data_IF_847268844888
#
_entry.id   IF_847268844888
#
_cell.length_a   1.000
_cell.length_b   1.000
_cell.length_c   1.000
_cell.angle_alpha   90.00
_cell.angle_beta   90.00
_cell.angle_gamma   90.00
#
_symmetry.space_group_name_H-M   'P 1'
#
loop_
_entity.id
_entity.type
_entity.pdbx_description
1 polymer ?
#
# COMPACT_ATOMS: atom_id res chain seq x y z
N UNK A 1 -20.17 -53.58 43.97
CA UNK A 1 -19.86 -54.86 42.68
C UNK A 1 -21.34 -54.39 42.19
N UNK A 2 -21.36 -53.95 40.79
CA UNK A 2 -22.43 -53.99 39.97
C UNK A 2 -24.35 -53.29 40.05
N UNK A 3 -23.93 -52.41 39.08
CA UNK A 3 -25.37 -52.26 38.53
C UNK A 3 -26.23 -53.31 37.64
N UNK A 4 -27.51 -53.37 37.35
CA UNK A 4 -27.83 -53.38 36.20
C UNK A 4 -29.27 -52.34 36.29
N UNK A 5 -29.08 -51.54 35.61
CA UNK A 5 -30.65 -51.31 34.53
C UNK A 5 -31.17 -52.22 33.83
N UNK A 6 -32.14 -52.59 32.90
CA UNK A 6 -33.25 -51.52 32.25
C UNK A 6 -34.69 -51.83 32.21
N UNK A 7 -35.28 -50.44 31.45
CA UNK A 7 -35.94 -50.22 30.30
C UNK A 7 -37.38 -50.87 29.92
N UNK A 8 -38.33 -50.25 29.42
CA UNK A 8 -39.40 -50.41 28.73
C UNK A 8 -40.78 -49.81 29.50
N UNK A 9 -41.95 -49.00 29.20
CA UNK A 9 -42.18 -49.06 28.11
C UNK A 9 -43.32 -47.60 27.68
N UNK A 10 -43.41 -47.31 26.44
CA UNK A 10 -44.54 -46.71 25.91
C UNK A 10 -45.99 -46.74 25.73
N UNK A 11 -46.48 -46.09 25.19
CA UNK A 11 -47.60 -46.09 24.83
C UNK A 11 -49.10 -45.40 25.67
N UNK A 12 -49.52 -43.51 25.04
CA UNK A 12 -50.71 -43.91 24.14
C UNK A 12 -52.05 -43.82 24.87
N UNK A 13 -53.36 -42.83 24.80
CA UNK A 13 -54.25 -42.64 24.64
C UNK A 13 -55.31 -41.77 25.69
N UNK A 14 -55.81 -40.81 25.23
CA UNK A 14 -56.88 -39.73 24.72
C UNK A 14 -57.83 -40.11 25.97
N UNK A 15 -58.70 -39.20 26.03
CA UNK A 15 -59.89 -38.47 26.13
C UNK A 15 -60.91 -38.28 28.07
N UNK A 16 -61.20 -36.81 27.84
CA UNK A 16 -62.79 -36.38 28.37
C UNK A 16 -63.09 -35.93 29.56
N UNK A 17 -64.09 -34.97 29.76
CA UNK A 17 -64.37 -33.94 30.85
C UNK A 17 -64.05 -33.64 31.66
N UNK A 18 -64.13 -32.47 32.60
CA UNK A 18 -65.08 -31.10 32.08
C UNK A 18 -65.48 -31.42 33.85
N UNK A 19 -65.85 -30.21 34.23
CA UNK A 19 -66.71 -29.31 35.50
C UNK A 19 -66.06 -29.91 36.29
N UNK A 20 -65.86 -28.16 36.88
CA UNK A 20 -66.52 -27.45 38.44
C UNK A 20 -65.90 -27.25 40.06
N UNK A 21 -65.65 -26.50 40.11
CA UNK A 21 -65.64 -25.80 41.11
C UNK A 21 -65.12 -25.49 42.52
N UNK A 22 -64.87 -24.48 42.66
CA UNK A 22 -64.29 -23.91 44.27
C UNK A 22 -63.26 -23.42 44.54
N UNK A 23 -63.14 -21.89 43.90
CA UNK A 23 -63.66 -20.86 45.28
C UNK A 23 -62.57 -21.23 46.36
N UNK A 24 -61.70 -19.96 46.36
CA UNK A 24 -61.45 -19.41 47.96
C UNK A 24 -61.02 -18.33 47.49
N UNK A 25 -61.96 -17.14 47.81
CA UNK A 25 -62.57 -15.65 48.23
C UNK A 25 -61.35 -15.07 48.64
N UNK A 26 -60.65 -14.07 47.69
CA UNK A 26 -61.61 -12.96 48.74
C UNK A 26 -61.72 -12.70 49.77
N UNK A 27 -60.66 -11.93 50.46
CA UNK A 27 -60.62 -11.07 51.55
C UNK A 27 -59.96 -10.22 51.21
N UNK A 28 -60.63 -8.68 50.56
CA UNK A 28 -60.74 -7.38 51.42
C UNK A 28 -59.96 -6.71 50.04
N UNK A 29 -60.32 -5.84 49.20
CA UNK A 29 -61.05 -4.58 49.22
C UNK A 29 -61.69 -3.74 47.82
N UNK A 30 -62.44 -4.10 47.18
CA UNK A 30 -63.02 -3.40 46.18
C UNK A 30 -64.10 -2.28 46.79
N UNK A 31 -63.68 -1.04 47.30
CA UNK A 31 -64.99 -0.36 47.36
C UNK A 31 -64.84 1.04 46.14
N UNK A 32 -65.12 0.93 44.89
CA UNK A 32 -65.60 1.85 44.44
C UNK A 32 -65.44 3.64 44.76
N UNK A 33 -64.70 3.95 43.83
CA UNK A 33 -65.57 5.45 42.72
C UNK A 33 -64.92 5.96 42.24
N UNK A 34 -64.66 6.35 40.35
CA UNK A 34 -65.18 7.29 39.65
C UNK A 34 -64.26 8.45 39.54
N UNK A 35 -62.86 8.10 38.97
CA UNK A 35 -62.80 9.63 37.99
C UNK A 35 -62.58 11.41 38.13
N UNK A 36 -61.38 11.90 38.30
CA UNK A 36 -61.35 12.23 36.46
C UNK A 36 -59.89 12.26 35.88
N UNK A 37 -59.90 12.09 34.47
CA UNK A 37 -58.71 12.38 33.51
C UNK A 37 -57.81 13.12 33.73
N UNK A 38 -56.82 12.52 33.36
CA UNK A 38 -55.54 13.53 33.09
C UNK A 38 -53.95 13.23 32.82
N UNK A 39 -53.33 12.87 31.16
CA UNK A 39 -52.38 12.70 31.17
C UNK A 39 -51.14 11.21 31.23
N UNK A 40 -51.17 10.80 30.15
CA UNK A 40 -49.83 10.47 29.23
C UNK A 40 -48.44 9.25 30.46
N UNK A 41 -48.28 8.31 29.84
CA UNK A 41 -46.97 7.78 30.40
C UNK A 41 -46.75 6.59 29.90
N UNK A 42 -46.61 6.03 28.73
CA UNK A 42 -46.44 4.75 28.23
C UNK A 42 -44.55 4.83 28.17
N UNK A 43 -44.09 4.14 29.22
CA UNK A 43 -42.69 4.26 29.48
C UNK A 43 -41.96 3.02 28.15
N UNK A 44 -41.58 3.15 27.01
CA UNK A 44 -41.16 2.23 26.60
C UNK A 44 -39.37 2.64 26.19
N UNK A 45 -38.37 2.07 26.52
CA UNK A 45 -37.12 2.30 26.57
C UNK A 45 -35.90 1.36 26.47
N UNK A 46 -35.48 0.78 25.48
CA UNK A 46 -34.27 0.29 25.73
C UNK A 46 -33.75 0.50 24.07
N UNK A 47 -34.48 0.54 23.19
CA UNK A 47 -33.93 0.57 21.78
C UNK A 47 -33.23 1.76 21.31
N UNK A 48 -33.35 2.97 22.05
CA UNK A 48 -32.96 4.11 21.53
C UNK A 48 -31.17 4.37 21.26
N UNK A 49 -30.55 3.53 22.42
CA UNK A 49 -29.52 3.95 22.57
C UNK A 49 -28.15 3.44 21.64
N UNK A 50 -28.56 2.23 21.05
CA UNK A 50 -27.84 1.54 19.96
C UNK A 50 -28.06 2.07 18.55
N UNK A 51 -28.59 3.32 18.33
CA UNK A 51 -29.03 4.06 16.99
C UNK A 51 -28.03 4.89 17.18
N UNK A 52 -27.76 5.65 18.32
CA UNK A 52 -27.45 7.17 19.17
C UNK A 52 -26.01 7.13 18.85
N UNK A 53 -25.57 5.59 18.98
CA UNK A 53 -24.30 5.41 18.77
C UNK A 53 -23.40 5.01 18.02
N UNK A 54 -24.13 4.43 16.76
CA UNK A 54 -24.07 4.27 15.19
C UNK A 54 -23.76 5.37 14.76
N UNK A 55 -25.08 6.71 15.30
CA UNK A 55 -25.22 7.86 14.25
C UNK A 55 -23.83 8.74 14.85
N UNK A 56 -22.87 8.31 16.20
CA UNK A 56 -22.20 9.58 16.50
C UNK A 56 -20.78 8.53 16.14
N UNK A 57 -20.27 7.36 15.87
CA UNK A 57 -19.55 7.36 15.18
C UNK A 57 -19.26 7.98 13.70
N UNK A 58 -20.53 7.32 12.57
CA UNK A 58 -20.82 8.10 11.28
C UNK A 58 -20.18 9.38 11.26
N UNK A 59 -20.68 10.30 12.17
CA UNK A 59 -20.87 11.75 12.27
C UNK A 59 -18.82 12.11 12.74
N UNK A 60 -18.67 11.10 13.64
CA UNK A 60 -16.85 11.34 13.74
C UNK A 60 -16.09 10.68 12.59
N UNK A 61 -16.83 10.08 11.43
CA UNK A 61 -15.98 9.37 10.29
C UNK A 61 -16.20 10.32 9.14
N UNK A 62 -17.14 11.02 8.95
CA UNK A 62 -17.45 12.13 8.10
C UNK A 62 -16.65 13.57 8.61
N UNK A 63 -16.20 13.71 10.08
CA UNK A 63 -15.67 14.77 10.31
C UNK A 63 -14.21 14.54 10.12
N UNK A 64 -13.81 13.21 10.26
CA UNK A 64 -12.59 13.34 9.84
C UNK A 64 -12.03 13.03 8.44
N UNK A 65 -12.74 12.26 7.71
CA UNK A 65 -13.09 12.69 6.18
C UNK A 65 -12.74 14.12 5.74
N UNK A 66 -13.89 14.85 6.44
CA UNK A 66 -13.55 16.45 5.83
C UNK A 66 -12.44 17.30 6.17
N UNK A 67 -11.95 17.03 7.54
CA UNK A 67 -10.86 17.73 7.87
C UNK A 67 -9.56 17.04 7.35
N UNK A 68 -9.10 15.61 6.83
CA UNK A 68 -8.64 15.39 6.36
C UNK A 68 -8.58 15.90 4.36
N UNK A 69 -9.96 16.00 3.82
CA UNK A 69 -10.25 16.63 2.66
C UNK A 69 -9.68 18.03 3.15
N UNK A 70 -9.73 19.12 3.99
CA UNK A 70 -9.51 20.52 4.03
C UNK A 70 -7.62 20.51 4.31
N UNK A 71 -7.47 19.50 5.02
CA UNK A 71 -5.67 19.43 4.92
C UNK A 71 -5.00 19.14 3.75
N UNK A 72 -5.64 18.18 3.39
CA UNK A 72 -5.30 18.04 1.44
C UNK A 72 -5.33 19.21 0.48
N UNK A 73 -6.55 19.77 0.49
CA UNK A 73 -6.69 21.08 0.29
C UNK A 73 -5.80 22.16 0.47
N UNK A 74 -5.42 22.42 1.69
CA UNK A 74 -4.74 23.15 2.33
C UNK A 74 -3.12 23.12 1.75
N UNK A 75 -2.61 21.65 2.05
CA UNK A 75 -1.40 21.55 1.53
C UNK A 75 -1.62 21.52 0.07
N UNK A 76 -2.67 21.31 -0.48
CA UNK A 76 -2.53 21.75 -2.26
C UNK A 76 -2.42 22.66 -2.70
N UNK A 77 -3.10 23.88 -2.01
CA UNK A 77 -3.30 25.20 -2.47
C UNK A 77 -1.70 25.93 -1.52
N UNK A 78 -1.59 25.49 -0.31
CA UNK A 78 -0.17 26.02 0.43
C UNK A 78 1.05 25.44 0.39
N UNK A 79 1.09 24.06 0.70
CA UNK A 79 2.08 23.34 1.17
C UNK A 79 3.21 22.83 -0.48
N UNK A 80 2.23 22.54 -1.57
CA UNK A 80 2.67 22.18 -2.49
C UNK A 80 3.72 23.56 -3.39
N UNK A 81 2.83 24.88 -3.30
CA UNK A 81 3.45 25.99 -4.08
C UNK A 81 4.62 26.29 -3.20
N UNK A 82 4.69 26.19 -2.00
CA UNK A 82 5.97 26.44 -1.59
C UNK A 82 7.13 25.50 -1.31
N UNK A 83 6.68 24.48 -1.43
CA UNK A 83 7.81 23.13 -1.90
C UNK A 83 8.34 23.44 -3.26
N UNK A 84 7.21 23.53 -4.51
CA UNK A 84 7.17 23.58 -5.91
C UNK A 84 8.47 25.40 -5.69
N UNK A 85 7.93 26.19 -5.29
CA UNK A 85 8.78 27.75 -5.19
C UNK A 85 9.91 27.83 -4.36
N UNK A 86 10.09 27.49 -3.28
CA UNK A 86 11.09 27.74 -2.20
C UNK A 86 12.13 26.47 -2.38
N UNK A 87 11.71 24.94 -2.76
CA UNK A 87 12.99 24.20 -2.54
C UNK A 87 13.00 23.67 -4.36
N UNK A 88 12.08 23.42 -5.09
CA UNK A 88 12.24 22.61 -6.22
C UNK A 88 12.66 23.69 -7.17
N UNK A 89 12.19 24.54 -7.49
CA UNK A 89 12.42 25.60 -8.71
C UNK A 89 13.47 26.11 -8.39
N UNK A 90 14.18 26.63 -7.12
CA UNK A 90 15.78 27.56 -6.77
C UNK A 90 16.70 26.32 -7.33
N UNK A 91 16.41 25.00 -6.65
CA UNK A 91 17.17 23.81 -6.96
C UNK A 91 17.20 23.21 -8.39
N UNK A 92 16.32 23.33 -9.19
CA UNK A 92 15.95 22.85 -10.72
C UNK A 92 16.91 23.88 -11.41
N UNK A 93 16.47 25.28 -11.05
CA UNK A 93 17.20 26.77 -11.89
C UNK A 93 18.67 26.41 -11.74
N UNK A 94 18.85 26.30 -10.42
CA UNK A 94 20.46 26.08 -10.11
C UNK A 94 21.41 25.53 -10.84
N UNK A 95 20.81 24.05 -10.87
CA UNK A 95 21.21 23.08 -11.36
C UNK A 95 20.84 23.49 -12.89
N UNK A 96 20.01 23.78 -13.87
CA UNK A 96 19.82 23.83 -14.86
C UNK A 96 20.84 24.96 -15.90
N UNK A 97 20.80 25.96 -14.65
CA UNK A 97 21.48 27.05 -15.40
C UNK A 97 23.21 27.61 -15.23
N UNK A 98 23.55 26.41 -13.68
CA UNK A 98 25.29 26.65 -13.42
C UNK A 98 26.24 25.83 -14.95
N UNK A 99 25.80 24.76 -15.15
CA UNK A 99 26.03 23.88 -16.38
C UNK A 99 26.19 23.87 -17.38
N UNK A 100 26.95 23.49 -18.45
CA UNK A 100 26.64 23.02 -19.76
C UNK A 100 25.84 22.27 -20.16
N UNK A 101 24.82 21.78 -21.25
CA UNK A 101 24.08 20.65 -21.30
C UNK A 101 25.43 19.02 -21.10
N UNK A 102 25.87 19.16 -21.06
CA UNK A 102 27.19 17.54 -21.60
C UNK A 102 27.50 17.87 -19.77
N UNK A 103 27.87 18.72 -19.12
CA UNK A 103 28.09 19.01 -17.43
C UNK A 103 27.05 18.63 -16.93
N UNK A 104 25.90 18.71 -17.04
CA UNK A 104 24.75 18.67 -16.28
C UNK A 104 24.46 17.24 -16.78
N UNK A 105 24.49 16.45 -17.86
CA UNK A 105 24.03 15.46 -17.56
C UNK A 105 24.80 14.65 -16.55
N UNK A 106 26.57 14.89 -16.20
CA UNK A 106 27.22 14.52 -15.27
C UNK A 106 26.76 14.55 -14.18
N UNK A 107 26.38 16.22 -13.46
CA UNK A 107 25.91 16.18 -12.20
C UNK A 107 24.61 15.71 -12.13
N UNK A 108 24.00 15.19 -13.07
CA UNK A 108 22.49 14.65 -12.57
C UNK A 108 23.14 13.42 -12.45
N UNK A 109 23.51 12.96 -13.21
CA UNK A 109 24.49 11.08 -12.50
C UNK A 109 24.53 10.97 -11.25
N UNK A 110 25.34 12.31 -11.00
CA UNK A 110 26.34 12.59 -9.50
C UNK A 110 25.33 12.31 -8.17
N UNK A 111 23.78 13.08 -8.73
CA UNK A 111 23.25 13.66 -7.91
C UNK A 111 22.12 12.31 -7.46
N UNK A 112 22.14 11.81 -8.78
CA UNK A 112 21.07 10.46 -8.59
C UNK A 112 22.40 9.44 -7.93
N UNK A 113 23.30 9.16 -8.23
CA UNK A 113 24.01 8.14 -7.42
C UNK A 113 24.15 8.44 -5.73
N UNK A 114 24.72 9.98 -5.68
CA UNK A 114 24.84 10.44 -4.14
C UNK A 114 23.64 10.72 -3.22
N UNK A 115 22.41 10.92 -3.56
CA UNK A 115 21.11 11.28 -2.93
C UNK A 115 20.62 10.42 -2.48
N UNK A 116 20.54 9.27 -2.51
CA UNK A 116 20.14 7.89 -1.82
C UNK A 116 21.15 7.14 -1.32
N UNK A 117 22.06 7.92 -1.19
CA UNK A 117 23.25 7.85 -0.25
C UNK A 117 22.63 8.19 1.22
N UNK A 118 22.55 9.35 0.77
CA UNK A 118 22.78 10.47 1.88
C UNK A 118 20.79 10.86 2.57
N UNK A 119 20.00 9.69 2.02
CA UNK A 119 18.06 9.82 2.10
C UNK A 119 18.10 10.75 1.75
N UNK A 120 18.58 11.32 0.59
CA UNK A 120 18.17 12.89 -0.42
C UNK A 120 17.10 12.64 -1.20
N UNK A 121 15.85 12.76 -1.47
CA UNK A 121 14.78 12.88 -2.60
C UNK A 121 15.13 12.72 -4.13
N UNK A 122 15.77 11.91 -4.80
CA UNK A 122 16.08 11.50 -6.36
C UNK A 122 14.55 12.31 -7.06
N UNK A 123 13.68 12.85 -6.93
CA UNK A 123 12.88 13.32 -7.56
C UNK A 123 13.06 14.69 -8.41
N UNK A 124 13.46 15.49 -7.85
CA UNK A 124 13.84 16.83 -8.48
C UNK A 124 15.00 16.48 -9.90
N UNK A 125 16.21 15.53 -9.62
CA UNK A 125 16.98 15.49 -10.70
C UNK A 125 16.51 14.63 -11.66
N UNK A 126 15.07 13.86 -11.23
CA UNK A 126 14.62 12.77 -12.60
C UNK A 126 13.86 13.73 -12.92
N UNK A 127 13.31 14.58 -12.60
CA UNK A 127 12.34 15.52 -13.61
C UNK A 127 13.27 16.38 -14.22
N UNK A 128 14.30 16.82 -13.97
CA UNK A 128 15.06 17.97 -14.33
C UNK A 128 15.92 17.34 -15.45
N UNK A 129 16.43 16.02 -15.50
CA UNK A 129 16.93 15.02 -16.78
C UNK A 129 15.73 14.84 -17.47
N UNK A 130 14.65 14.68 -17.43
CA UNK A 130 13.34 14.54 -18.03
C UNK A 130 12.79 15.91 -18.82
N UNK A 131 13.04 16.91 -18.09
CA UNK A 131 12.94 18.47 -18.38
C UNK A 131 13.87 18.92 -20.13
N UNK A 132 15.14 18.42 -19.64
CA UNK A 132 16.11 18.77 -20.26
C UNK A 132 16.57 17.19 -21.93
N UNK A 133 16.85 16.65 -21.41
CA UNK A 133 17.46 15.71 -22.11
C UNK A 133 16.17 14.42 -22.86
N UNK A 134 14.96 15.09 -22.50
CA UNK A 134 13.81 14.09 -22.87
C UNK A 134 13.79 12.49 -22.30
N UNK A 135 13.26 11.77 -23.29
CA UNK A 135 12.93 10.46 -23.25
C UNK A 135 14.08 9.66 -23.57
N UNK A 136 15.01 10.28 -24.10
CA UNK A 136 16.25 8.94 -24.67
C UNK A 136 16.95 9.57 -23.70
N UNK A 137 18.04 10.39 -23.90
CA UNK A 137 18.78 10.50 -22.83
C UNK A 137 18.74 11.00 -21.79
N UNK A 138 17.38 11.78 -21.21
CA UNK A 138 17.21 11.69 -19.97
C UNK A 138 16.90 10.20 -19.43
N UNK A 139 16.28 9.45 -19.98
CA UNK A 139 16.10 7.94 -19.84
C UNK A 139 17.39 7.19 -19.21
N UNK A 140 18.03 7.34 -20.00
CA UNK A 140 19.87 6.57 -19.69
C UNK A 140 20.13 7.43 -18.95
N UNK A 141 20.61 9.14 -18.75
CA UNK A 141 21.07 9.84 -17.46
C UNK A 141 20.08 8.92 -16.05
N UNK A 142 18.67 8.75 -16.16
CA UNK A 142 18.29 8.45 -14.90
C UNK A 142 18.59 7.02 -14.67
N UNK A 143 18.40 5.84 -15.42
CA UNK A 143 18.50 4.24 -15.70
C UNK A 143 20.34 4.50 -14.83
N UNK A 144 20.86 5.18 -15.84
CA UNK A 144 22.58 4.99 -14.91
C UNK A 144 22.75 5.66 -13.89
N UNK A 145 22.10 6.87 -12.97
CA UNK A 145 22.26 7.48 -11.60
C UNK A 145 21.68 6.53 -11.23
N UNK A 146 20.95 6.18 -10.98
CA UNK A 146 19.98 5.04 -9.93
C UNK A 146 20.32 3.90 -9.72
N UNK A 147 21.17 3.59 -11.10
CA UNK A 147 21.62 1.98 -10.69
C UNK A 147 22.58 2.11 -9.87
N UNK A 148 23.77 3.34 -10.27
CA UNK A 148 24.88 3.64 -9.24
C UNK A 148 23.81 4.17 -7.69
N UNK A 149 23.63 5.05 -7.54
CA UNK A 149 22.78 4.69 -6.49
C UNK A 149 21.95 3.77 -5.68
N UNK A 150 21.72 2.85 -6.50
CA UNK A 150 21.22 1.48 -5.73
C UNK A 150 22.45 0.86 -4.89
N UNK A 151 23.19 0.68 -6.15
CA UNK A 151 24.51 -0.47 -5.39
C UNK A 151 25.35 0.37 -3.94
N UNK A 152 25.05 1.86 -4.39
CA UNK A 152 26.24 2.48 -3.24
C UNK A 152 25.94 2.19 -1.86
N UNK A 153 24.43 2.59 -1.70
CA UNK A 153 23.64 2.25 -0.30
C UNK A 153 23.66 0.39 -0.12
N UNK A 154 23.57 -0.50 -1.03
CA UNK A 154 23.57 -1.62 -0.72
C UNK A 154 25.37 -2.60 -0.09
N UNK A 155 25.86 -1.35 -0.87
CA UNK A 155 27.51 -1.94 -0.59
C UNK A 155 28.19 -0.78 1.24
N UNK A 156 27.09 -0.03 0.97
CA UNK A 156 27.79 0.48 2.33
C UNK A 156 26.64 -0.42 3.70
N UNK A 157 25.50 -0.59 3.43
CA UNK A 157 24.84 -1.57 3.84
C UNK A 157 25.38 -3.05 4.30
N UNK A 158 26.32 -3.38 3.70
CA UNK A 158 27.00 -4.45 3.67
C UNK A 158 28.16 -4.59 4.84
N UNK A 159 28.47 -3.23 5.32
CA UNK A 159 29.32 -2.48 6.14
C UNK A 159 28.63 -2.81 7.48
N UNK A 160 27.38 -1.79 7.49
CA UNK A 160 26.83 -1.77 8.58
C UNK A 160 25.80 -2.91 8.89
N UNK A 161 26.13 -4.25 8.66
CA UNK A 161 24.73 -5.49 8.31
C UNK A 161 24.28 -5.64 9.75
N UNK A 162 24.73 -5.37 10.82
CA UNK A 162 24.29 -5.40 12.22
C UNK A 162 23.56 -4.65 12.92
N UNK A 163 24.44 -3.21 12.66
CA UNK A 163 23.60 -1.95 13.17
C UNK A 163 22.01 -1.68 12.12
N UNK A 164 21.91 -2.21 11.05
CA UNK A 164 20.69 -2.43 10.28
C UNK A 164 19.92 -3.29 10.45
N UNK A 165 20.34 -4.41 11.08
CA UNK A 165 19.61 -5.40 11.43
C UNK A 165 18.96 -4.93 13.08
N UNK A 166 19.23 -4.67 13.71
CA UNK A 166 19.36 -4.29 14.92
C UNK A 166 18.08 -2.98 14.83
N UNK A 167 18.31 -2.01 13.66
CA UNK A 167 17.27 -0.96 13.52
C UNK A 167 16.01 -1.64 12.78
N UNK A 168 16.16 -2.64 12.03
CA UNK A 168 15.27 -3.40 11.46
C UNK A 168 14.07 -4.01 12.25
N UNK A 169 14.90 -4.98 13.25
CA UNK A 169 14.02 -5.32 14.85
C UNK A 169 12.98 -4.69 14.99
N UNK A 170 13.19 -3.36 15.13
CA UNK A 170 11.99 -2.19 15.44
C UNK A 170 10.53 -2.11 15.00
N UNK A 171 10.64 -2.72 13.29
CA UNK A 171 9.69 -2.82 12.45
C UNK A 171 9.18 -4.22 12.22
N UNK A 172 8.98 -5.34 12.89
CA UNK A 172 9.06 -6.76 12.36
C UNK A 172 8.35 -7.00 11.24
N UNK A 173 6.84 -6.72 11.64
CA UNK A 173 6.15 -6.73 10.19
C UNK A 173 7.18 -6.12 8.61
N UNK A 174 7.53 -5.61 8.48
CA UNK A 174 8.38 -4.80 7.44
C UNK A 174 8.82 -5.93 7.48
N UNK A 175 10.22 -5.88 8.08
CA UNK A 175 10.94 -6.92 8.44
C UNK A 175 11.03 -8.73 7.42
N UNK A 176 9.23 -9.08 8.31
CA UNK A 176 9.60 -10.12 7.95
C UNK A 176 8.98 -10.20 6.46
N UNK A 177 8.17 -8.99 6.08
CA UNK A 177 8.15 -8.88 4.09
C UNK A 177 9.71 -9.13 3.46
N UNK A 178 10.04 -8.42 3.86
CA UNK A 178 11.40 -8.21 3.32
C UNK A 178 12.53 -9.64 3.41
N UNK A 179 12.30 -9.79 4.61
CA UNK A 179 13.03 -11.16 4.71
C UNK A 179 12.95 -12.62 3.72
N UNK A 180 11.05 -12.87 3.68
CA UNK A 180 10.46 -13.76 2.81
C UNK A 180 11.01 -13.42 1.63
N UNK A 181 10.93 -12.10 1.31
CA UNK A 181 11.59 -11.21 -0.48
C UNK A 181 12.78 -11.90 -0.62
N UNK A 182 13.82 -12.18 0.74
CA UNK A 182 15.58 -12.39 0.25
C UNK A 182 15.28 -14.24 -0.22
N UNK A 183 14.16 -14.75 0.18
CA UNK A 183 14.28 -16.06 -0.34
C UNK A 183 13.88 -16.74 -1.32
N UNK A 184 14.56 -17.59 -1.73
CA UNK A 184 14.41 -18.67 -2.67
C UNK A 184 15.07 -18.80 -4.42
N UNK A 185 14.60 -19.13 -5.24
CA UNK A 185 15.64 -18.93 -6.67
C UNK A 185 16.31 -17.25 -6.88
N UNK A 186 17.10 -17.43 -7.69
CA UNK A 186 17.47 -16.36 -8.66
C UNK A 186 16.64 -15.56 -9.36
N UNK A 187 15.30 -16.30 -10.20
CA UNK A 187 14.35 -15.37 -10.63
C UNK A 187 13.52 -15.01 -9.87
N UNK A 188 12.86 -15.86 -8.47
CA UNK A 188 12.31 -15.40 -7.74
C UNK A 188 12.79 -14.21 -6.80
N UNK A 189 13.78 -14.09 -6.64
CA UNK A 189 14.27 -12.73 -5.71
C UNK A 189 14.42 -11.67 -7.09
N UNK A 190 14.54 -11.68 -8.17
CA UNK A 190 14.67 -10.85 -9.34
C UNK A 190 13.09 -10.01 -9.22
N UNK A 191 11.90 -10.86 -9.50
CA UNK A 191 10.85 -10.83 -9.14
C UNK A 191 10.33 -9.99 -8.18
N UNK A 192 10.52 -10.58 -7.27
CA UNK A 192 10.03 -9.70 -5.69
C UNK A 192 10.79 -8.26 -5.87
N UNK A 193 11.91 -7.97 -5.96
CA UNK A 193 12.61 -6.56 -5.97
C UNK A 193 11.30 -5.83 -7.13
N UNK A 194 11.83 -6.50 -8.32
CA UNK A 194 10.54 -5.79 -9.24
C UNK A 194 9.48 -5.21 -8.89
N UNK A 195 8.69 -5.74 -8.03
CA UNK A 195 7.54 -5.40 -7.80
C UNK A 195 7.43 -4.45 -6.53
N UNK A 196 8.47 -5.04 -5.49
CA UNK A 196 8.42 -4.20 -4.67
C UNK A 196 8.78 -2.54 -5.17
N UNK A 197 9.54 -2.49 -6.18
CA UNK A 197 9.68 -1.17 -6.93
C UNK A 197 8.67 -0.39 -7.39
N UNK A 198 7.32 -0.96 -7.49
CA UNK A 198 6.37 -0.24 -8.03
C UNK A 198 5.13 -0.24 -6.26
N UNK A 199 5.75 -0.83 -5.27
CA UNK A 199 4.75 -0.62 -4.08
C UNK A 199 4.89 1.01 -3.94
N UNK A 200 4.41 1.18 -2.75
CA UNK A 200 4.83 2.80 -2.37
C UNK A 200 5.60 2.82 -1.05
N UNK A 201 6.61 1.71 -0.91
CA UNK A 201 7.80 1.21 0.35
C UNK A 201 9.24 2.60 -0.26
N UNK A 202 9.37 2.98 0.55
CA UNK A 202 10.45 4.46 0.29
C UNK A 202 11.89 3.33 -0.43
N UNK A 203 12.04 4.29 -1.60
CA UNK A 203 13.39 3.25 -2.34
C UNK A 203 14.60 3.40 -1.97
N UNK A 204 14.89 4.59 -1.09
CA UNK A 204 16.37 4.35 0.17
C UNK A 204 16.22 3.86 0.76
N UNK A 205 14.92 3.48 2.34
CA UNK A 205 15.08 2.25 3.35
C UNK A 205 15.20 1.11 2.32
N UNK A 206 14.95 0.52 1.10
CA UNK A 206 14.58 -0.34 0.73
C UNK A 206 15.93 -1.14 0.26
N UNK A 207 16.89 0.11 -0.22
CA UNK A 207 18.42 -0.49 -0.74
C UNK A 207 19.29 -0.65 0.58
N UNK A 208 19.15 -0.03 1.56
CA UNK A 208 19.55 -0.41 2.78
C UNK A 208 19.01 -1.77 3.81
N UNK A 209 17.85 -2.40 3.13
CA UNK A 209 17.08 -3.20 4.20
C UNK A 209 17.21 -4.73 3.76
N UNK A 210 17.44 -4.56 2.38
CA UNK A 210 17.64 -5.87 1.19
C UNK A 210 19.03 -6.75 1.89
N UNK A 211 20.41 -5.69 2.60
CA UNK A 211 21.40 -5.92 2.75
C UNK A 211 21.51 -7.13 4.04
N UNK A 212 19.93 -6.90 5.06
CA UNK A 212 20.16 -7.93 6.28
C UNK A 212 19.39 -9.03 5.57
N UNK A 213 18.91 -9.37 4.35
CA UNK A 213 18.36 -9.84 3.96
C UNK A 213 18.92 -11.66 3.06
N UNK A 214 19.46 -12.66 3.10
CA UNK A 214 19.54 -13.45 2.15
C UNK A 214 19.49 -13.42 0.64
N UNK A 215 19.54 -11.98 0.37
CA UNK A 215 18.84 -11.94 -1.19
C UNK A 215 20.60 -11.47 -1.73
N UNK A 216 20.95 -12.01 -2.80
CA UNK A 216 21.78 -12.02 -4.06
C UNK A 216 21.89 -10.64 -4.78
N UNK A 217 22.84 -10.06 -4.69
CA UNK A 217 23.48 -8.87 -5.53
C UNK A 217 22.56 -8.54 -6.50
N UNK A 218 22.95 -9.56 -7.39
CA UNK A 218 22.79 -9.13 -9.32
C UNK A 218 21.22 -9.47 -8.91
N UNK A 219 20.33 -10.39 -8.92
CA UNK A 219 18.76 -10.66 -8.60
C UNK A 219 18.64 -9.16 -8.17
N UNK A 220 18.45 -8.54 -7.52
CA UNK A 220 18.25 -7.25 -6.12
C UNK A 220 18.80 -6.10 -7.67
N UNK A 221 19.84 -6.12 -8.36
CA UNK A 221 20.16 -5.13 -8.87
C UNK A 221 19.32 -5.68 -10.43
N UNK A 222 19.35 -6.15 -10.96
CA UNK A 222 18.65 -6.65 -12.22
C UNK A 222 17.28 -6.43 -11.92
N UNK A 223 16.67 -6.53 -10.63
CA UNK A 223 15.30 -6.49 -10.34
C UNK A 223 14.99 -5.19 -10.60
N UNK A 224 15.79 -4.08 -9.81
CA UNK A 224 15.69 -2.50 -9.30
C UNK A 224 16.23 -1.86 -10.66
N UNK A 225 16.59 -2.29 -11.44
CA UNK A 225 16.34 -1.56 -13.02
C UNK A 225 15.42 -1.89 -13.67
N UNK A 226 15.14 -3.12 -13.73
CA UNK A 226 13.77 -3.29 -14.73
C UNK A 226 12.20 -2.38 -13.98
N UNK A 227 12.15 -2.73 -12.51
CA UNK A 227 11.31 -2.22 -11.83
C UNK A 227 11.37 -0.46 -11.85
N UNK A 228 12.34 0.24 -11.86
CA UNK A 228 12.75 1.71 -11.82
C UNK A 228 12.29 2.20 -13.28
N UNK A 229 12.34 1.83 -14.36
CA UNK A 229 11.54 1.94 -15.90
C UNK A 229 10.76 2.58 -16.16
N UNK A 230 9.36 2.12 -15.80
CA UNK A 230 8.18 2.46 -15.41
C UNK A 230 8.26 4.14 -14.52
N UNK A 231 8.99 4.14 -13.38
CA UNK A 231 9.01 5.25 -12.46
C UNK A 231 9.93 5.82 -13.74
N UNK A 232 10.88 5.65 -14.16
CA UNK A 232 11.66 6.68 -14.84
C UNK A 232 10.74 7.28 -16.02
N UNK A 233 10.15 6.86 -16.86
CA UNK A 233 9.16 7.25 -18.19
C UNK A 233 8.01 8.12 -17.07
N UNK A 234 7.51 7.83 -15.82
CA UNK A 234 6.47 9.11 -15.23
C UNK A 234 7.66 10.15 -15.04
N UNK A 235 8.58 9.91 -14.75
CA UNK A 235 9.08 11.64 -14.16
C UNK A 235 9.72 12.10 -15.62
N UNK A 236 10.09 11.57 -16.23
CA UNK A 236 10.45 11.93 -17.79
C UNK A 236 9.13 13.27 -18.44
N UNK A 237 7.71 12.53 -18.34
CA UNK A 237 6.80 13.12 -18.54
C UNK A 237 6.86 13.93 -18.08
N UNK A 238 6.32 13.97 -16.49
CA UNK A 238 6.10 14.55 -15.45
C UNK A 238 6.56 16.23 -15.53
N UNK A 239 8.36 15.89 -15.75
CA UNK A 239 9.42 17.05 -16.03
C UNK A 239 9.12 17.82 -17.51
N UNK A 240 8.49 16.85 -18.36
CA UNK A 240 8.02 17.76 -19.46
C UNK A 240 7.46 18.49 -19.47
N UNK A 241 6.54 18.11 -19.27
CA UNK A 241 4.84 18.62 -18.57
C UNK A 241 4.78 20.02 -17.80
N UNK A 242 5.94 19.94 -16.78
CA UNK A 242 6.44 20.99 -16.30
C UNK A 242 7.05 22.25 -16.80
N UNK A 243 8.19 21.58 -18.07
CA UNK A 243 8.55 22.43 -18.96
C UNK A 243 7.54 23.49 -19.73
N UNK A 244 6.10 22.46 -20.43
CA UNK A 244 5.43 22.84 -21.73
C UNK A 244 4.39 23.83 -20.75
N UNK A 245 4.29 23.76 -19.33
CA UNK A 245 3.54 24.11 -18.43
C UNK A 245 3.70 25.86 -18.34
N UNK A 246 5.29 26.33 -18.29
CA UNK A 246 5.87 26.98 -17.75
C UNK A 246 6.28 27.72 -19.31
N UNK A 247 6.72 27.72 -20.00
CA UNK A 247 6.93 27.64 -21.50
C UNK A 247 5.37 28.71 -21.64
N UNK A 248 4.05 28.29 -21.63
CA UNK A 248 3.08 28.55 -22.18
C UNK A 248 2.65 29.84 -21.33
N UNK A 249 2.95 29.76 -19.61
CA UNK A 249 2.58 30.54 -18.98
C UNK A 249 3.46 32.25 -18.84
N UNK A 250 5.06 31.52 -19.23
CA UNK A 250 5.59 32.95 -18.86
C UNK A 250 6.65 32.91 -20.25
N UNK A 251 6.43 31.84 -21.10
CA UNK A 251 7.00 32.50 -22.62
C UNK A 251 6.16 32.97 -23.34
N UNK A 252 6.35 33.64 -24.43
CA UNK A 252 5.53 34.05 -25.82
C UNK A 252 6.11 32.92 -26.87
N UNK A 253 6.09 31.51 -26.84
CA UNK A 253 6.70 30.71 -27.84
C UNK A 253 5.35 29.28 -27.88
N UNK A 254 4.85 29.90 -29.12
CA UNK A 254 4.25 28.46 -29.80
C UNK A 254 4.95 27.02 -29.82
N UNK A 255 4.42 26.05 -29.06
CA UNK A 255 5.24 24.66 -29.26
C UNK A 255 5.37 24.67 -30.62
N UNK A 256 6.80 24.02 -31.04
CA UNK A 256 6.72 23.75 -32.42
C UNK A 256 6.01 22.41 -33.26
N UNK A 257 5.32 22.49 -34.06
CA UNK A 257 4.32 21.04 -34.27
C UNK A 257 5.15 20.05 -34.09
N UNK A 258 6.63 19.86 -34.21
CA UNK A 258 7.53 18.54 -33.83
C UNK A 258 7.60 18.41 -32.84
N UNK A 259 8.49 19.45 -31.85
CA UNK A 259 8.38 18.88 -30.56
C UNK A 259 6.86 18.58 -30.21
N UNK A 260 5.12 19.10 -30.48
CA UNK A 260 4.25 18.51 -29.99
C UNK A 260 4.27 16.61 -30.51
N UNK A 261 4.50 16.39 -31.77
CA UNK A 261 4.67 15.10 -32.34
C UNK A 261 5.92 14.18 -31.26
N UNK A 262 7.15 14.79 -31.38
CA UNK A 262 7.87 14.34 -30.21
C UNK A 262 7.31 13.61 -28.63
N UNK A 263 6.83 14.70 -28.42
CA UNK A 263 6.07 14.82 -27.00
C UNK A 263 4.72 13.53 -26.99
N UNK A 264 3.92 13.54 -28.53
CA UNK A 264 2.87 12.36 -28.21
C UNK A 264 3.39 11.04 -28.87
N UNK A 265 4.13 10.79 -29.59
CA UNK A 265 5.24 9.69 -29.70
C UNK A 265 5.70 9.14 -28.29
N UNK A 266 6.56 10.20 -27.39
CA UNK A 266 6.63 9.06 -26.60
C UNK A 266 6.42 9.22 -25.38
N UNK A 267 5.14 10.04 -25.46
CA UNK A 267 4.08 9.81 -24.36
C UNK A 267 3.51 8.24 -24.66
N UNK A 268 3.02 7.94 -25.74
CA UNK A 268 2.55 6.68 -26.20
C UNK A 268 3.66 5.81 -26.23
N UNK A 269 4.49 6.06 -26.17
CA UNK A 269 5.93 4.56 -25.62
C UNK A 269 6.05 4.61 -24.35
N UNK A 270 5.67 5.56 -23.90
CA UNK A 270 6.02 5.81 -21.80
C UNK A 270 4.83 4.78 -21.54
N UNK A 271 3.15 5.08 -22.34
CA UNK A 271 2.18 4.46 -21.71
C UNK A 271 2.40 2.93 -21.87
N UNK A 272 2.89 2.36 -23.46
CA UNK A 272 2.88 1.09 -23.83
C UNK A 272 4.18 0.57 -22.64
N UNK A 273 5.60 1.49 -22.10
CA UNK A 273 6.17 0.44 -21.51
C UNK A 273 5.50 0.15 -19.80
N UNK A 274 4.73 1.32 -19.45
CA UNK A 274 4.33 0.85 -18.59
C UNK A 274 3.21 -0.03 -18.14
N UNK A 275 2.31 0.15 -19.33
CA UNK A 275 1.41 -0.98 -19.34
C UNK A 275 1.87 -2.57 -19.30
N UNK A 276 2.72 -2.44 -20.20
CA UNK A 276 3.00 -4.25 -20.69
C UNK A 276 3.99 -4.64 -19.45
N UNK A 277 4.89 -3.45 -18.80
CA UNK A 277 5.64 -3.90 -17.14
C UNK A 277 4.42 -4.08 -16.21
N UNK A 278 3.41 -3.04 -16.04
CA UNK A 278 2.38 -3.67 -14.87
C UNK A 278 1.67 -5.02 -15.49
N UNK A 279 1.44 -4.99 -16.33
CA UNK A 279 0.70 -6.49 -17.07
C UNK A 279 1.91 -7.71 -16.79
N UNK A 280 2.85 -7.78 -17.04
CA UNK A 280 3.86 -8.42 -16.33
C UNK A 280 4.33 -8.63 -15.04
N UNK A 281 4.51 -7.64 -14.32
CA UNK A 281 4.45 -7.40 -12.84
C UNK A 281 3.30 -8.57 -12.03
N UNK A 282 2.33 -7.77 -12.79
CA UNK A 282 0.59 -8.71 -12.19
C UNK A 282 1.00 -10.32 -12.27
N UNK A 283 1.02 -10.14 -13.71
CA UNK A 283 1.24 -11.88 -14.04
C UNK A 283 2.06 -12.55 -13.35
N UNK A 284 3.96 -12.12 -12.94
CA UNK A 284 4.53 -12.76 -12.33
C UNK A 284 4.61 -12.83 -10.37
N UNK A 285 3.65 -11.39 -10.04
CA UNK A 285 2.99 -11.75 -8.70
C UNK A 285 1.98 -13.03 -8.39
N UNK A 286 0.78 -13.51 -9.71
CA UNK A 286 0.56 -14.13 -9.74
C UNK A 286 0.47 -15.63 -9.60
N UNK A 287 1.65 -15.90 -10.58
CA UNK A 287 2.35 -17.16 -10.37
C UNK A 287 3.37 -17.22 -9.23
N UNK A 288 3.70 -16.45 -8.53
CA UNK A 288 4.31 -15.90 -6.96
C UNK A 288 3.43 -17.17 -6.10
N UNK A 289 2.33 -16.18 -6.41
CA UNK A 289 1.25 -16.26 -5.24
C UNK A 289 0.37 -17.89 -5.78
N UNK A 290 0.51 -18.12 -6.66
CA UNK A 290 -0.11 -19.41 -7.06
C UNK A 290 0.58 -21.02 -7.02
N UNK A 291 2.54 -20.34 -7.06
CA UNK A 291 3.17 -21.39 -6.53
C UNK A 291 3.29 -21.35 -5.03
N UNK A 292 3.21 -20.59 -3.96
CA UNK A 292 2.95 -20.80 -2.71
C UNK A 292 1.84 -21.23 -2.36
N UNK A 293 1.07 -21.11 -3.12
CA UNK A 293 -0.33 -21.83 -2.49
C UNK A 293 -0.71 -23.23 -2.90
N UNK A 294 0.00 -23.78 -4.15
CA UNK A 294 0.18 -25.29 -4.10
C UNK A 294 1.16 -25.84 -3.92
N UNK A 295 2.62 -25.41 -3.45
CA UNK A 295 3.41 -25.76 -2.46
C UNK A 295 3.00 -25.72 -0.68
N UNK A 296 1.97 -25.46 -0.45
CA UNK A 296 1.67 -25.66 1.12
C UNK A 296 0.13 -25.99 0.96
N UNK A 297 -0.75 -26.49 -0.10
CA UNK A 297 -1.80 -27.45 -0.06
C UNK A 297 -1.04 -28.81 -0.40
N UNK A 298 0.42 -28.71 -1.29
CA UNK A 298 1.02 -30.02 -1.32
C UNK A 298 1.80 -30.36 0.14
N UNK A 299 2.25 -29.60 0.79
CA UNK A 299 2.94 -30.27 2.07
C UNK A 299 2.15 -30.64 3.04
N UNK A 300 0.48 -29.54 3.02
CA UNK A 300 -0.41 -30.49 3.98
C UNK A 300 -0.87 -31.75 3.40
N UNK A 301 -1.08 -32.58 2.17
CA UNK A 301 -1.40 -33.59 1.94
C UNK A 301 -0.38 -34.50 2.47
N UNK A 302 1.28 -34.33 2.62
CA UNK A 302 2.14 -35.39 3.43
C UNK A 302 1.89 -35.29 4.54
N UNK A 303 1.82 -34.51 5.15
CA UNK A 303 1.55 -34.58 6.19
C UNK A 303 0.49 -35.65 7.21
N UNK A 304 -0.52 -35.65 6.48
CA UNK A 304 -1.62 -36.55 6.35
C UNK A 304 -1.88 -38.11 6.54
N UNK A 305 -0.47 -38.19 5.38
CA UNK A 305 -0.27 -39.74 5.05
C UNK A 305 0.69 -40.20 6.16
N UNK A 306 1.53 -39.84 6.94
CA UNK A 306 2.73 -40.50 8.08
C UNK A 306 1.90 -40.59 9.43
N UNK A 307 0.18 -40.19 9.80
CA UNK A 307 -0.26 -40.00 10.87
C UNK A 307 -0.56 -41.68 10.83
N UNK A 308 -1.01 -42.45 10.04
CA UNK A 308 -1.64 -43.62 9.73
C UNK A 308 -1.11 -45.10 9.57
N UNK A 309 0.51 -45.85 10.46
CA UNK A 309 0.82 -46.58 10.65
C UNK A 309 1.82 -46.58 11.66
N UNK A 310 0.80 -47.55 12.64
CA UNK A 310 1.43 -47.59 13.98
C UNK A 310 0.85 -48.77 14.05
N UNK A 311 1.10 -50.21 14.01
CA UNK A 311 0.02 -51.27 14.35
C UNK A 311 0.89 -51.07 15.65
N UNK A 312 -0.40 -51.26 16.82
CA UNK A 312 0.07 -51.91 18.18
C UNK A 312 -0.08 -53.68 18.45
#
# INVERSE_FOLDING_TARGET
MKMPDPAEKLGIDKLNDGTQLREDSEYVRLVISNEPRGGEGYTLQPQAETKYKSLSWWIKALSGFFITLLILLSFVKWGLPFLFKKVLLPILRWEATAFGRPVLAIVLVASLAFFPVFLIPSGPSMWLAGMIFGYGLGFVIIMVGTTIGMTLPYLIGLLFRDQIHQWLKRWPQKAAMIRVAGEGSWFHQFRVVAIFRVSPFPYTIFNYAIVVTSMRFWPYLCGSVTGMVPESFIYIYSGRLIRTLADVKYGNHRLTTVEIIYNCISFIVAIIITVAFTIYAKRSLNELKNGEINSTASGSNHSNFEMEKLPL
#
